data_IF_150161448179
#
_entry.id   IF_150161448179
#
_cell.length_a   1.000
_cell.length_b   1.000
_cell.length_c   1.000
_cell.angle_alpha   90.00
_cell.angle_beta   90.00
_cell.angle_gamma   90.00
#
_symmetry.space_group_name_H-M   'P 1'
#
loop_
_entity.id
_entity.type
_entity.pdbx_description
1 polymer ?
#
# COMPACT_ATOMS: atom_id res chain seq x y z
N UNK A 1 -18.22 -2.63 34.32
CA UNK A 1 -17.77 -2.61 33.79
C UNK A 1 -17.77 -1.69 32.56
N UNK A 2 -17.01 -0.67 32.05
CA UNK A 2 -17.05 0.48 31.40
C UNK A 2 -17.10 0.20 29.85
N UNK A 3 -18.38 0.32 29.29
CA UNK A 3 -18.83 0.51 27.37
C UNK A 3 -17.51 1.27 26.81
N UNK A 4 -16.46 1.23 26.95
CA UNK A 4 -15.43 1.89 26.11
C UNK A 4 -15.43 1.47 24.57
N UNK A 5 -16.42 2.54 24.24
CA UNK A 5 -16.57 2.60 22.46
C UNK A 5 -15.10 2.81 22.14
N UNK A 6 -15.36 1.96 20.60
CA UNK A 6 -14.06 1.86 20.19
C UNK A 6 -13.39 2.96 19.73
N UNK A 7 -12.04 3.49 19.70
CA UNK A 7 -11.32 4.24 19.82
C UNK A 7 -11.78 5.04 18.32
N UNK A 8 -12.44 4.47 17.12
CA UNK A 8 -12.56 4.80 16.39
C UNK A 8 -14.01 4.85 15.74
N UNK A 9 -14.98 5.03 16.68
CA UNK A 9 -16.48 5.33 16.46
C UNK A 9 -16.62 6.70 16.90
N UNK A 10 -15.84 7.76 16.83
CA UNK A 10 -16.06 9.40 16.32
C UNK A 10 -17.03 9.29 15.21
N UNK A 11 -17.75 10.88 15.11
CA UNK A 11 -18.18 11.31 13.71
C UNK A 11 -17.64 11.53 13.00
N UNK A 12 -16.05 11.68 12.64
CA UNK A 12 -15.12 11.55 11.78
C UNK A 12 -14.61 10.83 11.16
N UNK A 13 -15.10 9.38 10.89
CA UNK A 13 -14.86 8.41 10.45
C UNK A 13 -14.46 8.47 9.13
N UNK A 14 -15.27 9.54 8.22
CA UNK A 14 -15.60 10.11 6.83
C UNK A 14 -14.07 10.81 6.60
N UNK A 15 -13.82 11.67 7.55
CA UNK A 15 -12.98 12.77 7.25
C UNK A 15 -11.71 12.25 7.73
N UNK A 16 -11.77 11.23 8.40
CA UNK A 16 -10.26 10.48 8.62
C UNK A 16 -10.03 9.95 7.25
N UNK A 17 -10.99 9.15 6.98
CA UNK A 17 -10.62 8.29 5.63
C UNK A 17 -10.41 9.40 4.17
N UNK A 18 -10.93 10.19 4.17
CA UNK A 18 -10.74 11.89 3.32
C UNK A 18 -9.20 11.52 3.47
N UNK A 19 -9.05 11.93 5.21
CA UNK A 19 -7.77 13.33 4.50
C UNK A 19 -6.69 11.66 4.83
N UNK A 20 -6.65 10.81 4.75
CA UNK A 20 -5.67 9.55 4.86
C UNK A 20 -5.54 9.34 3.36
N UNK A 21 -6.72 9.12 2.19
CA UNK A 21 -6.30 9.12 0.71
C UNK A 21 -6.12 10.59 0.27
N UNK A 22 -5.73 11.70 0.75
CA UNK A 22 -5.96 12.87 0.54
C UNK A 22 -4.01 12.60 0.87
N UNK A 23 -3.53 12.34 1.59
CA UNK A 23 -1.93 12.63 2.20
C UNK A 23 -1.58 11.61 1.49
N UNK A 24 -1.92 9.96 1.03
CA UNK A 24 -1.58 9.35 0.30
C UNK A 24 -1.49 8.98 -0.95
N UNK A 25 -2.19 9.60 -1.62
CA UNK A 25 -2.56 9.83 -2.91
C UNK A 25 -2.95 10.89 -3.90
N UNK A 26 -2.58 11.91 -2.94
CA UNK A 26 -3.28 13.04 -3.41
C UNK A 26 -4.67 13.13 -3.67
N UNK A 27 -5.63 12.81 -3.58
CA UNK A 27 -6.66 12.59 -4.38
C UNK A 27 -7.62 14.02 -3.94
N UNK A 28 -8.11 14.76 -4.65
CA UNK A 28 -9.59 16.00 -4.43
C UNK A 28 -10.62 14.91 -4.05
N UNK A 29 -11.51 15.94 -3.23
CA UNK A 29 -12.33 15.73 -2.25
C UNK A 29 -13.12 15.06 -3.82
N UNK A 30 -13.72 15.10 -5.44
CA UNK A 30 -14.70 14.71 -6.22
C UNK A 30 -13.66 13.37 -6.30
N UNK A 31 -12.59 13.04 -6.41
CA UNK A 31 -11.61 11.87 -7.02
C UNK A 31 -12.19 11.04 -5.64
N UNK A 32 -12.08 11.34 -4.59
CA UNK A 32 -12.36 10.35 -3.57
C UNK A 32 -13.98 10.20 -3.15
N UNK A 33 -15.04 10.93 -3.55
CA UNK A 33 -16.56 10.68 -3.92
C UNK A 33 -16.64 9.83 -4.73
N UNK A 34 -16.29 9.42 -5.83
CA UNK A 34 -16.11 9.05 -6.92
C UNK A 34 -16.01 7.60 -6.59
N UNK A 35 -15.31 7.14 -5.68
CA UNK A 35 -14.85 5.86 -5.00
C UNK A 35 -15.92 4.68 -4.51
N UNK A 36 -16.05 3.46 -4.64
CA UNK A 36 -17.47 2.81 -4.19
C UNK A 36 -16.67 2.53 -2.70
N UNK A 37 -17.11 2.19 -1.69
CA UNK A 37 -16.43 1.45 -0.45
C UNK A 37 -15.84 0.12 -0.92
N UNK A 38 -16.13 -0.36 -1.65
CA UNK A 38 -15.20 -1.25 -1.78
C UNK A 38 -14.01 -1.11 -2.66
N UNK A 39 -13.74 -0.24 -3.46
CA UNK A 39 -12.42 0.23 -3.98
C UNK A 39 -12.06 0.90 -2.88
N UNK A 40 -12.08 1.52 -2.11
CA UNK A 40 -12.00 1.96 -0.58
C UNK A 40 -11.25 1.47 0.10
N UNK A 41 -11.78 0.23 0.26
CA UNK A 41 -11.39 -1.05 1.26
C UNK A 41 -10.34 -1.27 0.64
N UNK A 42 -10.62 -1.78 -0.76
CA UNK A 42 -9.40 -2.74 -1.57
C UNK A 42 -8.04 -1.60 -1.71
N UNK A 43 -7.86 -0.43 -1.40
CA UNK A 43 -6.91 0.67 -1.75
C UNK A 43 -6.16 0.73 -0.11
N UNK A 44 -6.84 0.52 0.95
CA UNK A 44 -6.36 0.63 2.05
C UNK A 44 -6.33 -0.57 2.45
N UNK A 45 -6.41 -1.58 2.14
CA UNK A 45 -5.61 -3.24 1.87
C UNK A 45 -4.10 -2.63 1.41
N UNK A 46 -4.11 -2.19 0.10
CA UNK A 46 -2.90 -2.08 -0.01
C UNK A 46 -2.15 -1.12 -0.17
N UNK A 47 -2.25 0.28 1.17
CA UNK A 47 -1.63 0.59 1.63
C UNK A 47 -0.84 -0.04 2.56
N UNK A 48 -1.51 -0.65 3.59
CA UNK A 48 -1.38 -1.67 4.26
C UNK A 48 0.31 -2.68 4.25
N UNK A 49 -0.45 -3.44 3.05
CA UNK A 49 0.64 -4.48 2.54
C UNK A 49 1.92 -3.64 1.93
N UNK A 50 1.74 -2.37 1.15
CA UNK A 50 2.61 -1.80 0.83
C UNK A 50 3.94 -1.52 2.08
N UNK A 51 2.82 -1.00 2.85
CA UNK A 51 4.11 -0.51 4.38
C UNK A 51 4.46 -1.42 4.63
N UNK A 52 3.83 -2.71 5.24
CA UNK A 52 4.38 -4.19 5.51
C UNK A 52 6.17 -4.17 4.88
N UNK A 53 5.62 -4.48 3.26
CA UNK A 53 6.91 -4.63 2.33
C UNK A 53 7.69 -3.75 2.29
N UNK A 54 7.68 -2.46 2.48
CA UNK A 54 8.77 -1.32 3.06
C UNK A 54 9.51 -1.35 4.02
N UNK A 55 8.60 -2.05 5.11
CA UNK A 55 9.39 -2.51 6.31
C UNK A 55 9.84 -3.35 6.14
N UNK A 56 9.35 -3.96 5.74
CA UNK A 56 10.35 -5.79 5.63
C UNK A 56 11.90 -5.31 4.79
N UNK A 57 11.48 -4.68 3.72
CA UNK A 57 12.70 -4.11 2.77
C UNK A 57 13.74 -3.70 4.18
N UNK A 58 12.82 -2.51 4.36
CA UNK A 58 14.40 -2.08 5.30
C UNK A 58 15.09 -3.26 6.34
N UNK A 59 14.40 -3.56 7.17
CA UNK A 59 15.06 -4.54 7.58
C UNK A 59 15.66 -5.31 7.11
N UNK A 60 15.72 -5.93 6.41
CA UNK A 60 16.50 -7.06 5.19
C UNK A 60 18.03 -6.06 4.87
N UNK A 61 17.63 -4.87 4.71
CA UNK A 61 18.77 -4.10 4.27
C UNK A 61 19.40 -4.14 5.91
N UNK A 62 19.23 -3.91 6.87
CA UNK A 62 19.54 -3.22 7.85
C UNK A 62 20.08 -4.98 8.14
N UNK A 63 19.66 -6.13 8.31
CA UNK A 63 20.30 -7.12 8.87
C UNK A 63 21.40 -7.45 7.79
N UNK A 64 21.38 -7.23 6.22
CA UNK A 64 23.10 -7.30 5.55
C UNK A 64 24.05 -6.53 6.01
N UNK A 65 23.44 -4.85 6.37
CA UNK A 65 24.31 -4.08 6.75
C UNK A 65 25.22 -4.69 7.76
N UNK A 66 24.87 -5.39 9.12
CA UNK A 66 25.19 -5.47 10.14
C UNK A 66 26.07 -6.97 9.51
N UNK A 67 25.53 -7.48 8.29
CA UNK A 67 26.90 -8.46 7.85
C UNK A 67 27.54 -8.20 7.29
N UNK A 68 27.71 -6.99 6.39
CA UNK A 68 28.87 -6.53 6.21
C UNK A 68 29.74 -5.84 7.11
N UNK A 69 29.14 -5.30 7.93
CA UNK A 69 30.00 -4.56 9.03
C UNK A 69 31.03 -5.92 9.70
N UNK A 70 30.33 -6.84 9.90
CA UNK A 70 31.22 -7.61 10.38
C UNK A 70 31.97 -8.77 9.71
N UNK A 71 32.16 -8.24 8.19
CA UNK A 71 32.72 -9.14 7.38
C UNK A 71 34.09 -8.96 6.85
N UNK A 72 34.82 -9.74 6.59
CA UNK A 72 36.31 -9.43 6.05
C UNK A 72 36.84 -8.43 5.57
N UNK A 73 37.76 -7.42 5.21
CA UNK A 73 38.12 -6.64 4.33
C UNK A 73 38.26 -6.75 2.56
N UNK A 74 38.63 -8.33 2.21
CA UNK A 74 39.12 -8.80 1.51
C UNK A 74 38.01 -9.48 0.90
N UNK A 75 36.61 -9.50 1.52
CA UNK A 75 35.51 -9.83 0.51
C UNK A 75 34.56 -8.79 0.02
N UNK A 76 33.86 -9.20 -1.02
CA UNK A 76 32.95 -8.04 -1.61
C UNK A 76 32.01 -7.86 -0.81
N UNK A 77 31.36 -6.64 -0.60
CA UNK A 77 30.23 -6.53 0.37
C UNK A 77 28.69 -7.35 -0.18
N UNK A 78 28.07 -7.41 0.36
CA UNK A 78 26.33 -7.73 -0.17
C UNK A 78 25.75 -6.50 -0.13
N UNK A 79 24.84 -6.36 -1.58
CA UNK A 79 24.07 -5.30 -1.31
C UNK A 79 23.06 -5.36 -0.71
N UNK A 80 23.20 -3.85 -0.19
CA UNK A 80 21.46 -4.04 0.73
C UNK A 80 20.35 -3.84 0.50
N UNK A 81 20.19 -3.41 -0.84
CA UNK A 81 19.05 -3.79 -1.74
C UNK A 81 18.85 -4.26 -2.97
N UNK A 82 17.60 -5.58 -2.77
CA UNK A 82 18.24 -6.39 -4.47
C UNK A 82 17.65 -4.97 -5.77
N UNK A 83 17.85 -5.17 -6.56
CA UNK A 83 17.71 -4.27 -7.75
C UNK A 83 16.55 -4.74 -8.27
N UNK A 84 15.49 -3.56 -8.32
CA UNK A 84 14.44 -3.92 -9.08
C UNK A 84 14.52 -4.17 -10.36
N UNK A 85 13.66 -5.55 -10.61
CA UNK A 85 14.09 -6.50 -12.12
C UNK A 85 13.80 -5.39 -12.90
N UNK A 86 14.37 -5.14 -13.71
CA UNK A 86 13.98 -3.91 -14.83
C UNK A 86 12.91 -5.06 -15.84
N UNK A 87 11.72 -4.08 -15.63
CA UNK A 87 10.67 -5.31 -16.24
C UNK A 87 9.07 -5.19 -14.75
N UNK A 88 9.45 -4.80 -13.77
CA UNK A 88 8.32 -4.14 -12.88
C UNK A 88 8.36 -2.85 -13.41
N UNK A 89 7.58 -2.57 -14.29
CA UNK A 89 6.69 -1.57 -14.38
C UNK A 89 6.05 -1.06 -13.11
N UNK A 90 6.48 -0.11 -12.46
CA UNK A 90 5.24 1.17 -11.95
C UNK A 90 3.86 0.80 -12.84
N UNK A 91 3.00 0.57 -12.30
CA UNK A 91 1.22 0.18 -13.38
C UNK A 91 1.14 1.19 -13.95
N UNK A 92 1.56 1.22 -14.98
CA UNK A 92 1.13 3.10 -15.47
C UNK A 92 -0.57 2.63 -15.48
N UNK A 93 -0.90 4.66 -15.23
CA UNK A 93 -1.87 4.69 -15.22
C UNK A 93 -3.19 3.79 -16.28
N UNK A 94 -3.08 3.53 -17.14
CA UNK A 94 -3.55 3.10 -18.18
C UNK A 94 -3.73 1.31 -18.06
N UNK A 95 -2.86 0.51 -17.79
CA UNK A 95 -2.87 -0.25 -16.74
C UNK A 95 -3.66 -0.79 -15.65
N UNK A 96 -3.42 0.05 -14.27
CA UNK A 96 -4.42 0.90 -13.33
C UNK A 96 -6.20 0.64 -13.88
N UNK A 97 -6.28 1.70 -14.86
CA UNK A 97 -7.84 1.66 -15.34
C UNK A 97 -7.83 0.18 -16.00
N UNK A 98 -7.37 -0.54 -16.72
CA UNK A 98 -7.73 -2.10 -17.16
C UNK A 98 -7.79 -2.90 -16.22
N UNK A 99 -7.09 -2.55 -14.88
CA UNK A 99 -7.03 -3.85 -14.12
C UNK A 99 -8.71 -3.31 -12.98
N UNK A 100 -8.60 -2.54 -13.29
CA UNK A 100 -10.15 -1.66 -12.42
C UNK A 100 -11.11 -2.32 -13.02
N UNK A 101 -11.11 -2.18 -14.17
CA UNK A 101 -12.81 -2.66 -15.42
C UNK A 101 -12.54 -4.41 -15.23
N UNK A 102 -11.59 -4.87 -15.11
CA UNK A 102 -11.74 -5.99 -15.14
C UNK A 102 -12.40 -6.61 -14.22
N UNK A 103 -11.89 -5.88 -12.70
CA UNK A 103 -12.43 -6.39 -11.12
C UNK A 103 -13.92 -6.18 -11.36
N UNK A 104 -14.05 -4.61 -12.00
CA UNK A 104 -15.53 -4.22 -12.34
C UNK A 104 -16.32 -5.19 -12.36
N UNK A 105 -16.06 -5.70 -14.12
CA UNK A 105 -16.88 -6.64 -14.77
C UNK A 105 -16.79 -8.20 -13.98
N UNK A 106 -16.02 -8.65 -12.94
CA UNK A 106 -15.92 -10.00 -12.74
C UNK A 106 -17.41 -9.61 -11.31
N UNK A 107 -16.95 -8.61 -10.95
CA UNK A 107 -17.91 -8.22 -9.61
C UNK A 107 -19.40 -7.53 -9.84
N UNK A 108 -19.56 -6.93 -11.22
CA UNK A 108 -20.97 -6.52 -11.58
C UNK A 108 -21.51 -7.84 -12.00
N UNK A 109 -20.94 -8.97 -12.34
CA UNK A 109 -21.26 -10.38 -13.07
C UNK A 109 -21.82 -11.28 -12.39
N UNK A 110 -21.97 -10.97 -10.82
CA UNK A 110 -22.76 -11.61 -10.10
C UNK A 110 -24.17 -11.29 -9.47
N UNK A 111 -24.60 -10.05 -9.81
CA UNK A 111 -25.95 -9.78 -10.13
C UNK A 111 -27.29 -10.44 -11.11
N UNK A 112 -27.31 -11.16 -11.72
CA UNK A 112 -27.65 -11.98 -12.87
C UNK A 112 -28.18 -13.17 -12.07
#
# INVERSE_FOLDING_TARGET
>A
PSKRKPPDAGPNRRDARWAWAAIRFGFTPDEYEALTTTQLLLLQKADEELTVQEGETVRGAVEVAIANSCRKRSKKPIRLFEKVRAGVSVMSRSDAIRKMRGIESVMGGTNG
#
